data_IF_813842058294
#
_entry.id   IF_813842058294
#
_cell.length_a   1.000
_cell.length_b   1.000
_cell.length_c   1.000
_cell.angle_alpha   90.00
_cell.angle_beta   90.00
_cell.angle_gamma   90.00
#
_symmetry.space_group_name_H-M   'P 1'
#
loop_
_entity.id
_entity.type
_entity.pdbx_description
1 polymer ?
#
# COMPACT_ATOMS: atom_id res chain seq x y z
N UNK A 1 -1.52 16.77 -4.10
CA UNK A 1 -1.88 15.79 -3.92
C UNK A 1 -0.80 14.73 -3.42
N UNK A 2 0.68 15.24 -4.01
CA UNK A 2 1.83 13.73 -4.11
C UNK A 2 2.28 13.40 -2.95
N UNK A 3 2.36 14.04 -1.76
CA UNK A 3 2.59 13.78 -0.71
C UNK A 3 2.69 12.49 0.15
N UNK A 4 1.27 12.08 0.19
CA UNK A 4 0.87 10.39 0.49
C UNK A 4 1.47 9.77 0.07
N UNK A 5 1.12 9.87 -1.73
CA UNK A 5 1.58 8.99 -2.70
C UNK A 5 3.60 8.78 -2.67
N UNK A 6 3.94 9.57 -2.30
CA UNK A 6 5.96 9.82 -2.22
C UNK A 6 6.21 9.13 -0.36
N UNK A 7 5.41 9.41 0.57
CA UNK A 7 5.82 8.88 1.71
C UNK A 7 5.29 7.61 1.88
N UNK A 8 4.45 6.92 1.46
CA UNK A 8 4.00 5.30 1.06
C UNK A 8 5.22 4.59 0.73
N UNK A 9 6.23 5.10 -0.48
CA UNK A 9 6.40 3.96 -0.66
C UNK A 9 7.25 3.06 0.03
N UNK A 10 8.01 3.32 0.96
CA UNK A 10 8.68 2.43 1.59
C UNK A 10 8.30 1.25 2.26
N UNK A 11 6.77 2.02 2.86
CA UNK A 11 6.01 0.92 3.58
C UNK A 11 5.41 -0.06 2.36
N UNK A 12 5.17 0.53 1.30
CA UNK A 12 4.49 -0.79 0.12
C UNK A 12 5.73 -1.33 -0.67
N UNK A 13 6.98 -1.23 -0.88
CA UNK A 13 8.01 -1.44 -1.17
C UNK A 13 8.16 -2.86 -0.07
N UNK A 14 7.99 -2.55 1.30
CA UNK A 14 8.51 -3.36 2.45
C UNK A 14 7.82 -4.57 2.49
N UNK A 15 5.82 -4.11 1.92
CA UNK A 15 5.28 -5.00 1.96
C UNK A 15 4.81 -6.08 0.38
N UNK A 16 5.73 -5.73 -0.57
CA UNK A 16 5.98 -6.42 -1.87
C UNK A 16 4.84 -5.84 -2.70
N UNK A 17 4.31 -4.77 -2.89
CA UNK A 17 3.25 -4.27 -3.82
C UNK A 17 4.10 -3.88 -5.12
N UNK A 18 3.02 -4.77 -5.84
CA UNK A 18 3.51 -4.75 -7.29
C UNK A 18 1.94 -4.67 -7.87
N UNK A 19 2.20 -4.35 -8.95
CA UNK A 19 0.90 -4.03 -10.19
C UNK A 19 1.07 -5.87 -10.92
N UNK A 20 2.22 -6.74 -10.91
CA UNK A 20 2.25 -7.94 -11.43
C UNK A 20 2.93 -8.89 -10.55
N UNK A 21 2.95 -9.88 -10.66
CA UNK A 21 3.88 -11.08 -10.09
C UNK A 21 5.23 -11.30 -10.16
N UNK A 22 6.09 -10.02 -11.37
CA UNK A 22 7.68 -9.98 -11.69
C UNK A 22 8.36 -11.28 -11.86
N UNK A 23 7.85 -12.37 -11.58
CA UNK A 23 8.89 -13.32 -11.90
C UNK A 23 8.22 -15.00 -12.30
N UNK A 24 8.79 -15.28 -13.37
CA UNK A 24 8.13 -17.16 -13.66
C UNK A 24 7.03 -16.39 -14.49
N UNK A 25 5.75 -16.30 -14.25
CA UNK A 25 4.47 -15.35 -14.90
C UNK A 25 3.99 -13.99 -14.04
N UNK A 26 4.65 -13.13 -15.40
CA UNK A 26 4.08 -11.61 -15.17
C UNK A 26 2.72 -11.76 -15.13
N UNK A 27 1.85 -12.37 -14.50
CA UNK A 27 0.27 -11.89 -14.59
C UNK A 27 0.49 -10.58 -13.65
N UNK A 28 -1.22 -10.10 -13.53
CA UNK A 28 -1.32 -8.77 -13.55
C UNK A 28 -2.19 -9.19 -12.24
N UNK A 29 -1.76 -8.01 -10.79
CA UNK A 29 -2.42 -8.34 -9.35
C UNK A 29 -3.44 -6.91 -9.29
N UNK A 30 -4.77 -7.24 -8.72
CA UNK A 30 -5.54 -6.86 -8.42
C UNK A 30 -5.62 -5.90 -7.06
N UNK A 31 -4.55 -5.33 -6.45
CA UNK A 31 -4.17 -4.72 -5.22
C UNK A 31 -4.12 -3.49 -5.02
N UNK A 32 -4.48 -2.92 -6.65
CA UNK A 32 -4.37 -0.87 -5.92
C UNK A 32 -5.39 -0.36 -5.44
N UNK A 33 -6.18 -1.33 -5.15
CA UNK A 33 -7.44 -0.39 -4.16
C UNK A 33 -6.57 -0.90 -2.58
N UNK A 34 -5.68 -1.79 -2.31
CA UNK A 34 -4.81 -1.46 -1.00
C UNK A 34 -3.94 -0.42 -0.84
N UNK A 35 -3.20 -0.47 -2.30
CA UNK A 35 -2.04 0.91 -2.13
C UNK A 35 -3.08 2.22 -1.96
N UNK A 36 -4.39 2.80 -2.65
CA UNK A 36 -4.96 3.56 -2.59
C UNK A 36 -5.21 3.89 -1.02
N UNK A 37 -5.82 3.04 -0.57
CA UNK A 37 -6.35 2.71 0.94
C UNK A 37 -4.56 2.91 1.80
N UNK A 38 -3.61 2.67 1.54
CA UNK A 38 -2.56 2.98 2.45
C UNK A 38 -1.99 4.62 2.15
N UNK A 39 -2.11 4.81 0.84
CA UNK A 39 -2.02 6.57 0.73
C UNK A 39 -3.25 7.24 1.18
N UNK A 40 -4.40 6.65 1.56
CA UNK A 40 -5.35 7.36 2.22
C UNK A 40 -5.20 7.40 3.95
N UNK A 41 -5.03 6.34 4.15
CA UNK A 41 -4.72 5.97 5.94
C UNK A 41 -3.56 6.92 6.11
N UNK A 42 -2.40 7.48 5.30
CA UNK A 42 -1.30 8.23 5.58
C UNK A 42 -2.01 9.78 5.12
N UNK A 43 -2.36 10.15 4.88
CA UNK A 43 -2.94 11.65 3.93
C UNK A 43 -4.02 11.76 5.33
N UNK A 44 -4.83 10.63 6.17
CA UNK A 44 -5.68 11.10 7.00
C UNK A 44 -5.14 11.15 8.51
N UNK A 45 -3.63 10.97 8.37
CA UNK A 45 -2.76 10.77 9.84
C UNK A 45 -3.43 9.71 10.79
N UNK A 46 -3.96 8.76 10.12
CA UNK A 46 -4.46 7.30 10.68
C UNK A 46 -3.53 7.08 11.69
N UNK A 47 -3.97 6.92 13.13
CA UNK A 47 -2.59 6.38 14.00
C UNK A 47 -2.22 5.21 13.98
N UNK A 48 -0.90 4.71 13.90
CA UNK A 48 -0.28 3.74 13.54
C UNK A 48 -0.94 2.34 14.34
N UNK A 49 -1.11 2.47 15.28
CA UNK A 49 -1.62 1.04 15.93
C UNK A 49 -3.47 0.50 15.64
N UNK A 50 -4.01 1.94 14.89
CA UNK A 50 -5.24 1.31 14.09
C UNK A 50 -4.84 0.88 12.49
N UNK A 51 -3.99 1.61 12.09
CA UNK A 51 -3.76 0.88 10.42
C UNK A 51 -2.60 -0.48 10.52
N UNK A 52 -2.04 -0.38 11.81
CA UNK A 52 -1.90 -2.08 11.91
C UNK A 52 -3.17 -3.24 11.61
N UNK A 53 -4.18 -2.50 12.66
CA UNK A 53 -5.37 -3.22 13.21
C UNK A 53 -5.64 -3.88 11.97
N UNK A 54 -5.94 -2.34 11.46
CA UNK A 54 -7.31 -2.56 9.75
C UNK A 54 -6.20 -3.54 8.73
N UNK A 55 -4.75 -3.55 8.90
CA UNK A 55 -4.33 -4.36 7.72
C UNK A 55 -4.31 -5.58 8.13
N UNK A 56 -4.39 -6.06 8.95
CA UNK A 56 -4.66 -7.86 9.58
C UNK A 56 -6.12 -8.00 9.52
N UNK A 57 -7.53 -7.06 9.44
CA UNK A 57 -8.81 -7.24 9.71
C UNK A 57 -9.25 -8.68 8.22
#
# INVERSE_FOLDING_TARGET
>A
PHFGERMTVPWLDQARYADTNGYSIDGGRDMWLWRDWVIQAYNDNMPFDQFLREQLA
#
